data_IF_818563170476
#
_entry.id   IF_818563170476
#
_cell.length_a   1.000
_cell.length_b   1.000
_cell.length_c   1.000
_cell.angle_alpha   90.00
_cell.angle_beta   90.00
_cell.angle_gamma   90.00
#
_symmetry.space_group_name_H-M   'P 1'
#
loop_
_entity.id
_entity.type
_entity.pdbx_description
1 polymer ?
#
# COMPACT_ATOMS: atom_id res chain seq x y z
N UNK A 1 -27.87 -8.14 15.74
CA UNK A 1 -26.55 -7.93 16.46
C UNK A 1 -25.46 -7.47 15.71
N UNK A 2 -24.71 -6.00 16.56
CA UNK A 2 -23.56 -5.80 16.27
C UNK A 2 -22.52 -6.33 15.83
N UNK A 3 -22.37 -6.62 14.50
CA UNK A 3 -20.59 -7.61 14.23
C UNK A 3 -19.74 -6.53 15.16
N UNK A 4 -19.16 -7.25 16.33
CA UNK A 4 -18.43 -6.86 16.99
C UNK A 4 -16.93 -6.74 15.79
N UNK A 5 -16.17 -5.87 15.63
CA UNK A 5 -15.20 -5.48 14.62
C UNK A 5 -13.80 -6.14 15.73
N UNK A 6 -13.66 -7.48 15.94
CA UNK A 6 -12.45 -8.02 16.91
C UNK A 6 -11.24 -6.70 15.72
N UNK A 7 -10.91 -6.00 16.27
CA UNK A 7 -9.88 -5.02 15.76
C UNK A 7 -8.75 -5.76 16.76
N UNK A 8 -8.76 -6.66 16.15
CA UNK A 8 -7.21 -7.52 17.08
C UNK A 8 -6.48 -6.29 16.14
N UNK A 9 -5.72 -5.12 16.68
CA UNK A 9 -4.79 -4.45 16.50
C UNK A 9 -3.96 -5.01 15.12
N UNK A 10 -4.33 -4.31 14.13
CA UNK A 10 -3.66 -4.87 12.86
C UNK A 10 -2.00 -4.76 12.82
N UNK A 11 -1.47 -5.65 13.31
CA UNK A 11 0.10 -5.61 13.43
C UNK A 11 0.35 -5.32 12.25
N UNK A 12 1.85 -4.22 12.25
CA UNK A 12 2.29 -3.39 11.22
C UNK A 12 2.91 -4.88 10.01
N UNK A 13 3.46 -6.01 10.99
CA UNK A 13 3.89 -7.21 10.35
C UNK A 13 2.24 -7.53 9.41
N UNK A 14 1.36 -7.23 8.97
CA UNK A 14 0.01 -7.38 8.60
C UNK A 14 0.09 -7.13 7.34
N UNK A 15 0.31 -5.34 7.28
CA UNK A 15 0.38 -4.58 6.23
C UNK A 15 1.35 -4.48 5.51
N UNK A 16 3.16 -4.81 6.13
CA UNK A 16 4.26 -4.94 5.08
C UNK A 16 4.65 -6.44 5.94
N UNK A 17 4.22 -7.16 5.21
CA UNK A 17 5.19 -8.67 5.69
C UNK A 17 6.24 -8.49 5.71
N UNK A 18 7.01 -7.50 4.66
CA UNK A 18 8.86 -7.88 4.06
C UNK A 18 9.30 -7.10 5.72
N UNK A 19 9.90 -7.54 6.47
CA UNK A 19 10.63 -6.60 7.27
C UNK A 19 11.99 -6.19 7.12
N UNK A 20 12.28 -6.12 6.18
CA UNK A 20 13.28 -4.89 5.87
C UNK A 20 12.41 -3.52 5.36
N UNK A 21 11.47 -3.69 4.23
CA UNK A 21 10.48 -2.85 3.98
C UNK A 21 9.94 -2.47 5.05
N UNK A 22 9.36 -2.90 5.81
CA UNK A 22 8.82 -2.84 6.87
C UNK A 22 9.88 -1.39 8.52
N UNK A 23 11.03 -2.10 8.64
CA UNK A 23 12.33 -1.08 9.24
C UNK A 23 12.02 -0.16 9.00
N UNK A 24 12.68 0.20 6.76
CA UNK A 24 12.66 1.07 6.18
C UNK A 24 11.71 2.16 6.36
N UNK A 25 10.73 1.96 6.09
CA UNK A 25 9.05 3.01 6.12
C UNK A 25 8.87 3.61 7.62
N UNK A 26 9.52 2.74 8.94
CA UNK A 26 9.02 3.05 10.04
C UNK A 26 10.45 4.13 10.55
N UNK A 27 11.60 3.87 9.72
CA UNK A 27 12.68 4.85 10.19
C UNK A 27 12.52 6.18 9.48
N UNK A 28 11.97 5.85 7.89
CA UNK A 28 11.96 7.39 7.12
C UNK A 28 10.40 7.99 7.71
N UNK A 29 9.82 7.74 8.75
CA UNK A 29 7.98 7.98 9.20
C UNK A 29 8.68 8.98 10.10
N UNK A 30 9.81 8.26 10.68
CA UNK A 30 10.25 8.96 12.18
C UNK A 30 11.11 10.15 11.79
N UNK A 31 11.96 10.12 10.87
CA UNK A 31 12.30 11.12 10.17
C UNK A 31 11.50 12.42 9.38
N UNK A 32 10.40 11.98 9.79
CA UNK A 32 9.66 12.94 8.63
C UNK A 32 9.65 13.30 7.13
N UNK A 33 10.40 12.11 6.64
CA UNK A 33 10.40 12.09 5.20
C UNK A 33 8.88 12.15 4.36
N UNK A 34 8.52 12.76 3.75
CA UNK A 34 7.55 12.66 2.60
C UNK A 34 6.90 11.71 2.77
N UNK A 35 5.44 11.46 3.09
CA UNK A 35 4.78 10.54 2.53
C UNK A 35 4.47 10.51 0.98
N UNK A 36 4.46 11.02 0.18
CA UNK A 36 4.15 11.14 -1.38
C UNK A 36 5.70 12.41 -2.15
N UNK A 37 6.03 12.28 -3.27
CA UNK A 37 6.77 12.67 -4.29
C UNK A 37 7.81 12.22 -4.69
N UNK A 38 8.62 12.81 -5.42
CA UNK A 38 9.75 12.03 -5.89
C UNK A 38 10.64 11.25 -4.95
N UNK A 39 10.82 11.24 -3.92
CA UNK A 39 11.19 10.45 -2.70
C UNK A 39 10.19 10.15 -1.48
N UNK A 40 9.07 10.00 -1.74
CA UNK A 40 7.88 9.90 -0.92
C UNK A 40 8.55 8.09 -0.42
N UNK A 41 7.99 8.23 1.11
CA UNK A 41 7.84 7.06 1.65
C UNK A 41 6.76 5.60 0.87
N UNK A 42 6.19 6.19 0.23
CA UNK A 42 4.97 5.40 -0.40
C UNK A 42 4.54 5.79 -1.89
N UNK A 43 5.64 6.53 -2.60
CA UNK A 43 5.41 7.32 -4.23
C UNK A 43 5.45 5.56 -4.99
N UNK A 44 5.90 4.74 -4.65
CA UNK A 44 6.20 3.25 -5.45
C UNK A 44 5.18 2.34 -5.42
N UNK A 45 4.00 2.66 -4.41
CA UNK A 45 3.27 2.16 -3.93
C UNK A 45 2.11 2.76 -4.70
N UNK A 46 1.80 4.39 -4.53
CA UNK A 46 1.18 4.76 -5.56
C UNK A 46 1.46 4.76 -7.10
N UNK A 47 2.38 4.36 -7.43
CA UNK A 47 2.66 4.19 -9.00
C UNK A 47 2.38 2.66 -9.18
N UNK A 48 2.58 1.82 -8.53
CA UNK A 48 1.41 0.30 -8.41
C UNK A 48 0.32 -0.01 -8.23
N UNK A 49 -0.55 1.54 -7.90
CA UNK A 49 -1.36 1.10 -7.54
C UNK A 49 -2.16 1.29 -8.68
N UNK A 50 -1.44 3.02 -9.24
CA UNK A 50 -2.33 3.94 -10.83
C UNK A 50 -1.76 2.88 -11.78
N UNK A 51 -0.93 1.54 -11.70
CA UNK A 51 -0.39 0.89 -13.02
C UNK A 51 -1.64 -0.19 -13.06
N UNK A 52 -1.77 -0.94 -11.76
CA UNK A 52 -2.63 -2.03 -11.83
C UNK A 52 -3.84 -1.77 -11.95
N UNK A 53 -4.48 -0.26 -11.52
CA UNK A 53 -5.81 -0.02 -11.95
C UNK A 53 -6.30 0.33 -13.51
N UNK A 54 -4.73 0.99 -13.93
CA UNK A 54 -4.83 0.92 -15.60
C UNK A 54 -4.92 -0.39 -15.92
N UNK A 55 -4.21 -1.62 -15.84
CA UNK A 55 -4.10 -2.64 -16.45
C UNK A 55 -5.53 -3.62 -16.10
N UNK A 56 -6.09 -3.59 -15.01
CA UNK A 56 -7.75 -3.96 -14.80
C UNK A 56 -8.47 -3.29 -15.81
N UNK A 57 -8.18 -2.28 -16.70
CA UNK A 57 -9.18 -1.54 -17.38
C UNK A 57 -9.20 -2.44 -18.78
N UNK A 58 -7.68 -2.26 -18.81
CA UNK A 58 -7.67 -2.94 -19.69
C UNK A 58 -7.66 -4.25 -20.50
N UNK A 59 -7.53 -4.98 -19.08
CA UNK A 59 -8.07 -6.68 -19.58
C UNK A 59 -9.51 -7.29 -19.38
N UNK A 60 -10.35 -5.73 -18.65
CA UNK A 60 -11.97 -5.81 -18.96
C UNK A 60 -12.12 -5.70 -20.00
N UNK A 61 -11.35 -4.39 -21.11
CA UNK A 61 -11.56 -4.28 -22.50
C UNK A 61 -11.14 -5.15 -23.38
N UNK A 62 -10.56 -6.82 -22.78
CA UNK A 62 -9.92 -7.37 -24.09
C UNK A 62 -10.63 -8.65 -23.77
N UNK A 63 -11.43 -8.70 -22.54
CA UNK A 63 -12.94 -9.54 -22.50
C UNK A 63 -14.06 -9.12 -23.15
N UNK A 64 -14.41 -8.30 -23.65
CA UNK A 64 -15.29 -8.01 -24.13
C UNK A 64 -15.35 -7.93 -25.55
N UNK A 65 -14.39 -8.03 -26.09
CA UNK A 65 -14.25 -8.67 -27.69
C UNK A 65 -14.31 -10.43 -27.97
#
# INVERSE_FOLDING_TARGET
MKKERDTKRQKLESLIPDPAKRTEVISRLYKGDPLLGDNGIFTGMLQTLINAALEGEMDESLKTK
#
